data_IF_195079118578
#
_entry.id   IF_195079118578
#
_cell.length_a   1.000
_cell.length_b   1.000
_cell.length_c   1.000
_cell.angle_alpha   90.00
_cell.angle_beta   90.00
_cell.angle_gamma   90.00
#
_symmetry.space_group_name_H-M   'P 1'
#
loop_
_entity.id
_entity.type
_entity.pdbx_description
1 polymer ?
#
# COMPACT_ATOMS: atom_id res chain seq x y z
N UNK A 1 10.33 -4.92 10.26
CA UNK A 1 8.90 -3.97 9.57
C UNK A 1 7.92 -5.26 9.07
N UNK A 2 6.37 -5.05 9.22
CA UNK A 2 5.85 -6.00 8.17
C UNK A 2 5.35 -5.39 7.37
N UNK A 3 4.86 -6.38 6.30
CA UNK A 3 4.53 -5.69 4.72
C UNK A 3 2.87 -5.47 4.93
N UNK A 4 2.46 -4.41 4.48
CA UNK A 4 1.31 -4.04 4.93
C UNK A 4 0.65 -4.09 3.83
N UNK A 5 -1.29 -4.64 4.28
CA UNK A 5 -2.33 -4.58 3.06
C UNK A 5 -2.36 -3.08 2.68
N UNK A 6 -3.09 -3.55 1.36
CA UNK A 6 -3.54 -2.52 1.00
C UNK A 6 -4.62 -1.47 1.42
N UNK A 7 -5.18 -1.73 2.78
CA UNK A 7 -6.10 -1.16 3.84
C UNK A 7 -5.20 -0.72 4.89
N UNK A 8 -4.00 -1.09 5.13
CA UNK A 8 -3.28 -0.35 6.32
C UNK A 8 -2.25 0.69 5.30
N UNK A 9 -2.00 0.54 4.01
CA UNK A 9 -1.56 1.33 3.21
C UNK A 9 -2.03 2.37 3.18
N UNK A 10 -3.42 2.47 2.72
CA UNK A 10 -4.02 3.49 2.62
C UNK A 10 -4.12 4.08 3.61
N UNK A 11 -4.63 3.52 5.13
CA UNK A 11 -4.47 4.55 6.21
C UNK A 11 -3.43 5.34 6.19
N UNK A 12 -2.44 4.30 5.66
CA UNK A 12 -0.92 5.71 5.94
C UNK A 12 -1.03 6.57 5.09
N UNK A 13 -1.54 6.74 3.83
CA UNK A 13 -1.54 7.41 2.68
C UNK A 13 -2.88 8.43 3.01
N UNK A 14 -3.63 8.61 3.70
CA UNK A 14 -4.95 9.57 4.48
C UNK A 14 -5.67 9.31 3.12
N UNK A 15 -5.98 8.36 2.55
CA UNK A 15 -6.70 8.08 1.63
C UNK A 15 -7.82 6.61 1.61
N UNK A 16 -8.95 6.76 1.21
CA UNK A 16 -9.80 5.53 1.02
C UNK A 16 -9.07 4.15 0.38
N UNK A 17 -8.80 3.03 0.62
CA UNK A 17 -9.19 2.03 0.15
C UNK A 17 -9.36 1.51 -1.53
N UNK A 18 -10.56 2.22 -1.96
CA UNK A 18 -10.68 1.55 -3.22
C UNK A 18 -10.07 3.16 -4.22
N UNK A 19 -10.27 4.47 -3.43
CA UNK A 19 -9.52 5.12 -4.38
C UNK A 19 -8.06 5.16 -4.35
N UNK A 20 -7.22 4.32 -3.30
CA UNK A 20 -5.99 3.26 -3.48
C UNK A 20 -5.76 3.03 -4.87
N UNK A 21 -6.53 1.99 -4.77
CA UNK A 21 -6.78 0.87 -6.04
C UNK A 21 -7.34 1.03 -7.24
N UNK A 22 -8.00 2.53 -7.25
CA UNK A 22 -8.17 2.91 -8.64
C UNK A 22 -6.83 3.51 -8.97
N UNK A 23 -6.28 4.61 -8.13
CA UNK A 23 -5.17 5.03 -8.36
C UNK A 23 -3.78 4.44 -9.27
N UNK A 24 -3.64 3.29 -8.04
CA UNK A 24 -2.57 2.37 -8.83
C UNK A 24 -3.36 1.73 -9.96
N UNK A 25 -4.54 1.06 -9.91
CA UNK A 25 -4.69 0.75 -11.36
C UNK A 25 -4.74 1.66 -12.71
N UNK A 26 -4.69 2.79 -12.81
CA UNK A 26 -4.66 3.63 -13.26
C UNK A 26 -3.06 4.20 -13.75
N UNK A 27 -2.04 4.16 -12.63
CA UNK A 27 -0.94 4.10 -12.59
C UNK A 27 -0.26 3.00 -12.89
N UNK A 28 -1.07 1.64 -13.51
CA UNK A 28 -0.20 0.20 -14.14
C UNK A 28 0.49 -0.04 -13.37
N UNK A 29 0.66 -0.06 -11.34
CA UNK A 29 1.01 -0.43 -10.59
C UNK A 29 0.46 -2.08 -10.37
N UNK A 30 -0.95 -1.73 -10.51
CA UNK A 30 -1.20 -3.51 -9.91
C UNK A 30 -2.73 -3.44 -11.40
N UNK A 31 -2.89 -4.81 -11.40
CA UNK A 31 -3.82 -5.40 -12.46
C UNK A 31 -5.49 -5.71 -12.25
N UNK A 32 -6.31 -6.17 -12.63
CA UNK A 32 -7.51 -6.07 -12.50
C UNK A 32 -7.63 -7.08 -11.27
N UNK A 33 -7.11 -8.05 -11.14
CA UNK A 33 -7.09 -8.96 -9.67
C UNK A 33 -6.12 -8.03 -8.39
N UNK A 34 -5.86 -7.16 -8.68
CA UNK A 34 -4.82 -6.30 -7.95
C UNK A 34 -4.00 -7.07 -7.03
N UNK A 35 -3.35 -7.24 -8.10
CA UNK A 35 -1.59 -7.81 -8.02
C UNK A 35 -0.59 -6.98 -9.18
N UNK A 36 0.40 -7.01 -8.29
CA UNK A 36 1.59 -6.24 -8.95
C UNK A 36 1.54 -6.80 -10.65
N UNK A 37 1.66 -5.57 -11.10
CA UNK A 37 1.87 -5.91 -13.05
C UNK A 37 3.34 -5.76 -12.97
N UNK A 38 4.34 -5.20 -12.26
CA UNK A 38 5.46 -5.48 -12.41
C UNK A 38 6.24 -6.00 -11.40
N UNK A 39 5.57 -7.29 -11.03
CA UNK A 39 6.65 -7.80 -9.55
C UNK A 39 7.94 -8.21 -9.57
N UNK A 40 8.53 -8.25 -10.48
CA UNK A 40 10.67 -8.10 -10.55
C UNK A 40 10.48 -6.43 -10.82
N UNK A 41 10.12 -5.99 -11.01
CA UNK A 41 10.75 -4.07 -11.09
C UNK A 41 10.07 -3.61 -10.14
N UNK A 42 8.36 -3.80 -9.11
CA UNK A 42 8.74 -3.05 -8.09
C UNK A 42 8.43 -3.99 -6.86
N UNK A 43 9.70 -4.95 -6.91
CA UNK A 43 9.42 -5.73 -5.71
C UNK A 43 10.24 -5.68 -4.75
N UNK A 44 10.70 -4.11 -4.42
CA UNK A 44 11.26 -3.25 -3.28
C UNK A 44 10.04 -2.64 -2.32
N UNK A 45 8.71 -2.48 -3.15
CA UNK A 45 7.77 -1.91 -2.69
C UNK A 45 6.82 -2.35 -2.67
N UNK A 46 6.26 -3.41 -4.09
CA UNK A 46 5.17 -4.18 -3.80
C UNK A 46 5.54 -5.50 -4.09
N UNK A 47 4.15 -6.48 -2.95
CA UNK A 47 4.73 -7.88 -2.72
C UNK A 47 3.35 -8.72 -3.67
N UNK A 48 3.57 -9.88 -3.92
CA UNK A 48 2.27 -10.29 -4.29
C UNK A 48 2.23 -11.47 -3.17
N UNK A 49 1.42 -11.20 -2.33
CA UNK A 49 1.47 -12.21 -1.03
C UNK A 49 0.92 -13.34 -1.42
N UNK A 50 0.93 -14.89 -1.29
CA UNK A 50 0.37 -15.93 -1.77
C UNK A 50 -0.64 -16.26 0.16
N UNK A 51 -1.48 -16.43 0.75
CA UNK A 51 -2.27 -17.29 2.02
C UNK A 51 -2.99 -18.31 1.15
N UNK A 52 -2.86 -19.56 2.52
CA UNK A 52 -3.54 -20.56 1.98
C UNK A 52 -4.88 -20.96 3.32
N UNK A 53 -5.76 -21.47 2.54
CA UNK A 53 -6.92 -21.68 3.61
C UNK A 53 -7.52 -22.60 3.42
N UNK A 54 -8.38 -23.57 4.32
CA UNK A 54 -8.67 -25.38 4.40
C UNK A 54 -10.26 -25.41 3.88
N UNK A 55 -10.41 -25.60 2.31
CA UNK A 55 -12.36 -25.68 2.12
C UNK A 55 -12.57 -27.36 2.45
N UNK A 56 -13.25 -27.49 3.03
CA UNK A 56 -13.81 -28.68 3.74
C UNK A 56 -13.89 -29.78 2.57
N UNK A 57 -14.30 -29.25 1.41
CA UNK A 57 -14.88 -30.22 0.39
C UNK A 57 -13.79 -30.02 -0.89
N UNK A 58 -13.46 -29.17 -0.73
CA UNK A 58 -11.77 -28.90 -1.89
C UNK A 58 -10.32 -28.84 -1.37
N UNK A 59 -10.15 -29.67 -0.10
CA UNK A 59 -8.94 -29.35 0.38
C UNK A 59 -8.56 -27.66 0.95
N UNK A 60 -7.16 -28.28 0.51
CA UNK A 60 -6.12 -26.50 0.45
C UNK A 60 -6.85 -26.01 -0.93
N UNK A 61 -6.82 -24.21 -0.36
CA UNK A 61 -7.11 -23.41 -1.21
C UNK A 61 -6.07 -22.30 -1.15
N UNK A 62 -5.88 -21.55 -2.05
CA UNK A 62 -4.93 -20.49 -1.96
C UNK A 62 -5.50 -19.14 -2.84
N UNK A 63 -5.02 -17.65 -2.30
CA UNK A 63 -5.35 -16.64 -2.64
C UNK A 63 -4.18 -15.90 -2.70
N UNK A 64 -4.17 -14.58 -3.50
CA UNK A 64 -2.97 -13.77 -3.51
C UNK A 64 -3.61 -12.61 -3.34
N UNK A 65 -3.01 -11.61 -2.95
CA UNK A 65 -2.97 -10.30 -2.70
C UNK A 65 -2.18 -9.30 -3.14
N UNK A 66 -1.97 -8.01 -2.76
CA UNK A 66 -0.76 -7.09 -3.16
C UNK A 66 -0.56 -6.60 -1.75
N UNK A 67 0.51 -6.48 -1.25
CA UNK A 67 1.08 -6.42 0.06
C UNK A 67 2.28 -5.06 0.08
N UNK A 68 2.30 -4.16 0.56
CA UNK A 68 3.46 -2.65 0.40
C UNK A 68 4.50 -3.02 0.75
N UNK A 69 5.19 -3.60 0.80
CA UNK A 69 6.71 -2.75 1.84
C UNK A 69 6.70 -1.80 2.30
N UNK A 70 7.26 -2.01 3.35
CA UNK A 70 7.61 0.00 4.16
C UNK A 70 8.77 0.35 3.58
N UNK A 71 9.33 0.71 2.63
CA UNK A 71 10.20 1.76 1.49
C UNK A 71 8.60 1.71 0.46
N UNK A 72 7.80 1.06 0.40
CA UNK A 72 6.13 1.07 -0.60
C UNK A 72 5.42 1.86 -0.51
N UNK A 73 5.72 2.93 1.06
CA UNK A 73 4.84 3.64 1.41
C UNK A 73 4.85 5.12 0.39
N UNK A 74 6.06 5.78 0.84
CA UNK A 74 7.03 6.74 0.53
C UNK A 74 6.74 6.69 -1.33
N UNK A 75 7.41 5.74 -1.70
CA UNK A 75 7.14 5.58 -3.33
C UNK A 75 5.66 5.30 -3.68
N UNK A 76 4.73 4.79 -3.04
CA UNK A 76 3.05 4.99 -3.99
C UNK A 76 2.97 6.86 -3.62
N UNK A 77 3.39 7.37 -2.41
CA UNK A 77 3.08 8.39 -2.35
C UNK A 77 3.36 9.58 -3.40
N UNK A 78 5.13 9.56 -3.80
CA UNK A 78 5.87 9.53 -5.27
C UNK A 78 4.69 9.53 -6.25
N UNK A 79 4.77 8.01 -6.80
CA UNK A 79 3.48 7.84 -7.65
C UNK A 79 2.26 8.11 -7.81
N UNK A 80 1.87 8.47 -7.13
CA UNK A 80 0.17 8.72 -6.93
C UNK A 80 0.15 10.13 -6.60
N UNK A 81 1.10 10.69 -6.35
CA UNK A 81 1.12 12.15 -5.97
C UNK A 81 0.49 12.61 -5.02
N UNK A 82 0.24 11.93 -3.91
CA UNK A 82 -0.08 12.13 -2.49
C UNK A 82 0.95 13.56 -1.56
N UNK A 83 0.75 14.45 -1.32
CA UNK A 83 1.12 15.33 -0.96
C UNK A 83 1.74 14.51 0.68
N UNK A 84 2.84 14.75 1.46
CA UNK A 84 3.17 14.43 2.42
C UNK A 84 2.71 15.31 3.31
N UNK A 85 2.07 14.71 4.65
CA UNK A 85 1.55 15.83 5.81
C UNK A 85 2.32 16.71 6.18
N UNK A 86 2.13 18.09 6.11
CA UNK A 86 2.80 18.65 6.66
C UNK A 86 3.07 18.42 8.27
N UNK A 87 4.47 18.49 8.44
CA UNK A 87 5.23 18.37 10.36
C UNK A 87 4.14 19.25 10.98
N UNK A 88 3.70 18.91 12.26
CA UNK A 88 2.59 20.24 13.13
C UNK A 88 3.66 21.16 13.51
N UNK A 89 3.06 22.46 13.11
CA UNK A 89 3.34 23.51 13.64
C UNK A 89 4.49 23.89 15.08
N UNK A 90 5.84 23.63 14.71
CA UNK A 90 6.05 23.67 15.87
C UNK A 90 6.35 24.84 16.48
N UNK A 91 5.45 25.09 17.82
CA UNK A 91 5.08 26.36 18.45
C UNK A 91 6.76 26.61 19.57
N UNK A 92 7.14 27.81 18.49
CA UNK A 92 8.95 28.28 18.90
C UNK A 92 8.66 28.16 20.37
N UNK A 93 9.60 27.83 21.39
CA UNK A 93 9.65 27.77 22.66
C UNK A 93 10.65 29.30 22.89
N UNK A 94 10.28 30.20 21.95
CA UNK A 94 10.75 31.38 22.20
C UNK A 94 9.36 32.62 22.52
N UNK A 95 8.15 31.72 22.01
CA UNK A 95 6.99 32.57 21.61
C UNK A 95 6.18 32.41 23.49
N UNK A 96 6.41 32.01 24.47
CA UNK A 96 5.97 32.06 25.88
C UNK A 96 6.87 33.34 26.33
N UNK A 97 6.10 35.11 26.03
CA UNK A 97 6.34 35.93 26.58
C UNK A 97 5.85 36.16 27.94
#
# INVERSE_FOLDING_TARGET
>A
MRNQSLQEAAKELEITRPALIKRMREAGLIDDKNLPTHPLRDRFYLEKHESSWHHPELGQQYSYSTRVRPAGIAWLREKLGIPLPLPPAVQDRRDVG
#
